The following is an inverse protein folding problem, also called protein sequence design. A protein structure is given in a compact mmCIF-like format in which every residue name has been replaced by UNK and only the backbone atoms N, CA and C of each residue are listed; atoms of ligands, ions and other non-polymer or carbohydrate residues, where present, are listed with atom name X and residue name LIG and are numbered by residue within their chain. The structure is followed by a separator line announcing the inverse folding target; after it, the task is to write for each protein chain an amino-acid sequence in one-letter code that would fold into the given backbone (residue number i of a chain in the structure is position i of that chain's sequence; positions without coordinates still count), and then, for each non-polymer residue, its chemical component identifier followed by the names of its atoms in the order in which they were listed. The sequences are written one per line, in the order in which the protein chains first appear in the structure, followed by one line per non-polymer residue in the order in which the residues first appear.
data_IF_829192648108
#
_entry.id   IF_829192648108
#
_cell.length_a   1.000
_cell.length_b   1.000
_cell.length_c   1.000
_cell.angle_alpha   90.00
_cell.angle_beta   90.00
_cell.angle_gamma   90.00
#
_symmetry.space_group_name_H-M   'P 1'
#
loop_
_entity.id
_entity.type
_entity.pdbx_description
1 polymer ?
#
# COMPACT_ATOMS: atom_id res chain seq x y z
N UNK A 1 0.67 -21.07 -6.39
CA UNK A 1 1.87 -21.30 -6.01
C UNK A 1 1.24 -21.05 -4.23
N UNK A 2 1.70 -22.39 -3.83
CA UNK A 2 0.84 -22.05 -2.07
C UNK A 2 1.76 -21.40 -1.73
N UNK A 3 1.14 -20.19 -0.81
CA UNK A 3 1.87 -18.99 -0.02
C UNK A 3 1.72 -19.58 1.70
N UNK A 4 3.28 -20.59 1.37
CA UNK A 4 3.70 -20.88 2.80
C UNK A 4 4.30 -19.72 3.68
N UNK A 5 3.47 -18.77 4.68
CA UNK A 5 4.13 -17.91 5.36
C UNK A 5 5.81 -18.11 6.04
N UNK A 6 5.65 -19.84 6.35
CA UNK A 6 7.12 -19.98 6.91
C UNK A 6 8.22 -20.07 5.84
N UNK A 7 8.00 -20.31 4.55
CA UNK A 7 8.81 -20.33 3.57
C UNK A 7 9.42 -18.93 3.20
N UNK A 8 8.02 -18.20 2.97
CA UNK A 8 8.42 -16.66 2.47
C UNK A 8 9.01 -16.01 3.76
N UNK A 9 9.31 -16.32 4.85
CA UNK A 9 10.62 -15.83 6.14
C UNK A 9 11.86 -16.73 5.85
N UNK A 10 11.79 -17.86 5.20
CA UNK A 10 12.77 -18.69 4.73
C UNK A 10 13.43 -17.87 3.94
N UNK A 11 13.07 -17.58 2.68
CA UNK A 11 13.16 -16.89 1.72
C UNK A 11 13.70 -15.43 1.93
N UNK A 12 13.12 -14.73 2.82
CA UNK A 12 13.41 -12.78 3.48
C UNK A 12 14.64 -13.54 3.92
N UNK A 13 14.78 -14.09 4.73
CA UNK A 13 16.24 -14.39 5.57
C UNK A 13 17.10 -14.80 5.01
N UNK A 14 17.01 -15.86 4.26
CA UNK A 14 18.50 -16.24 3.19
C UNK A 14 18.88 -14.61 2.25
N UNK A 15 17.98 -13.94 1.75
CA UNK A 15 18.20 -12.64 0.69
C UNK A 15 18.94 -11.94 1.94
N UNK A 16 18.60 -11.56 2.92
CA UNK A 16 19.00 -10.50 3.98
C UNK A 16 20.33 -11.16 4.46
N UNK A 17 20.66 -12.20 4.56
CA UNK A 17 22.18 -12.97 4.34
C UNK A 17 23.03 -11.75 3.65
N UNK A 18 24.02 -11.40 4.53
CA UNK A 18 25.05 -10.89 3.36
C UNK A 18 25.88 -12.18 2.30
N UNK A 19 26.18 -11.34 1.17
CA UNK A 19 27.07 -12.62 0.13
C UNK A 19 28.01 -13.35 0.20
N UNK A 20 29.02 -13.14 1.29
CA UNK A 20 30.03 -13.82 1.52
C UNK A 20 29.36 -15.48 2.85
N UNK A 21 28.56 -14.64 3.48
CA UNK A 21 27.95 -15.76 4.20
C UNK A 21 27.01 -16.39 3.52
N UNK A 22 26.26 -16.33 2.74
CA UNK A 22 25.23 -16.96 2.19
C UNK A 22 25.60 -18.24 1.33
N UNK A 23 25.13 -19.52 1.81
CA UNK A 23 24.85 -20.47 1.16
C UNK A 23 24.25 -20.90 -0.35
N UNK A 24 24.76 -20.81 -0.86
CA UNK A 24 24.38 -21.04 -2.42
C UNK A 24 23.81 -22.20 -2.95
N UNK A 25 24.00 -23.15 -2.17
CA UNK A 25 23.03 -24.94 -2.51
C UNK A 25 21.83 -24.46 -1.72
N UNK A 26 21.96 -23.93 -1.13
CA UNK A 26 20.35 -23.71 -0.09
C UNK A 26 19.46 -22.50 -0.70
N UNK A 27 20.57 -21.56 -1.48
CA UNK A 27 19.66 -20.79 -2.67
C UNK A 27 19.28 -21.45 -3.61
N UNK A 28 19.93 -22.74 -4.27
CA UNK A 28 19.36 -23.05 -5.36
C UNK A 28 18.05 -24.18 -5.13
N UNK A 29 18.04 -24.57 -3.62
CA UNK A 29 16.95 -25.36 -3.07
C UNK A 29 15.80 -24.69 -3.27
N UNK A 30 15.79 -23.69 -2.22
CA UNK A 30 14.51 -22.52 -2.20
C UNK A 30 14.42 -21.87 -3.43
N UNK A 31 15.27 -22.22 -4.97
CA UNK A 31 14.47 -21.90 -6.21
C UNK A 31 13.62 -22.93 -6.42
N UNK A 32 14.52 -24.14 -6.38
CA UNK A 32 14.07 -25.05 -7.25
C UNK A 32 12.36 -25.35 -6.56
N UNK A 33 12.17 -25.25 -4.90
CA UNK A 33 10.96 -25.30 -4.45
C UNK A 33 9.75 -24.31 -5.07
N UNK A 34 10.43 -22.99 -5.18
CA UNK A 34 9.70 -21.68 -5.89
C UNK A 34 9.03 -21.97 -7.39
N UNK A 35 10.10 -22.72 -8.30
CA UNK A 35 9.87 -22.74 -9.54
C UNK A 35 9.29 -24.04 -10.03
N UNK A 36 9.26 -25.32 -9.21
CA UNK A 36 9.38 -26.30 -9.87
C UNK A 36 10.11 -27.06 -11.56
N UNK A 37 11.39 -26.32 -11.28
CA UNK A 37 12.01 -26.68 -12.37
C UNK A 37 13.22 -27.39 -12.30
N UNK A 38 13.15 -28.62 -12.36
CA UNK A 38 14.14 -29.84 -12.10
C UNK A 38 15.58 -29.53 -13.64
N UNK A 39 15.28 -29.00 -14.12
CA UNK A 39 16.38 -28.78 -15.45
C UNK A 39 17.09 -27.28 -14.81
N UNK A 40 16.53 -26.52 -14.74
CA UNK A 40 17.34 -25.69 -13.94
C UNK A 40 17.89 -26.03 -13.03
N UNK A 41 17.37 -26.35 -11.05
CA UNK A 41 18.09 -26.98 -10.83
C UNK A 41 18.94 -27.86 -10.36
N UNK A 42 18.97 -28.64 -11.45
CA UNK A 42 20.15 -29.94 -12.30
C UNK A 42 21.63 -29.23 -12.25
N UNK A 43 21.29 -27.67 -13.34
CA UNK A 43 22.18 -26.65 -14.14
C UNK A 43 23.31 -26.34 -12.92
N UNK A 44 21.74 -25.44 -12.12
CA UNK A 44 22.61 -24.31 -11.04
C UNK A 44 23.34 -25.36 -9.61
N UNK A 45 22.91 -26.93 -9.80
CA UNK A 45 23.51 -27.28 -8.25
C UNK A 45 25.05 -28.11 -9.05
N UNK A 46 25.34 -27.58 -9.87
CA UNK A 46 27.01 -27.94 -10.49
C UNK A 46 27.73 -27.17 -10.44
N UNK A 47 27.06 -25.82 -10.37
CA UNK A 47 27.75 -24.76 -10.21
C UNK A 47 26.98 -23.00 -9.71
N UNK A 48 26.74 -23.60 -8.48
CA UNK A 48 26.14 -23.06 -7.44
C UNK A 48 26.44 -21.48 -7.66
N UNK A 49 27.79 -20.80 -6.95
CA UNK A 49 28.70 -20.09 -6.79
C UNK A 49 28.80 -19.10 -7.94
N UNK A 50 29.02 -19.79 -8.82
CA UNK A 50 29.03 -19.39 -10.63
C UNK A 50 27.93 -19.08 -11.03
N UNK A 51 26.20 -18.84 -10.66
CA UNK A 51 25.15 -19.13 -11.09
C UNK A 51 24.80 -17.66 -9.64
N UNK A 52 25.37 -16.95 -8.68
CA UNK A 52 25.00 -16.03 -7.54
C UNK A 52 24.21 -15.48 -7.78
N UNK A 53 24.34 -14.44 -8.71
CA UNK A 53 23.96 -13.44 -9.48
C UNK A 53 22.17 -14.06 -9.69
N UNK A 54 22.31 -15.02 -10.83
CA UNK A 54 20.73 -15.53 -11.32
C UNK A 54 19.83 -16.35 -10.31
N UNK A 55 20.61 -16.93 -9.20
CA UNK A 55 19.89 -17.02 -8.32
C UNK A 55 19.44 -15.98 -7.12
N UNK A 56 20.34 -15.12 -6.88
CA UNK A 56 19.42 -13.97 -6.36
C UNK A 56 19.00 -13.14 -6.71
N UNK A 57 18.71 -12.79 -8.13
CA UNK A 57 17.74 -11.82 -8.63
C UNK A 57 16.41 -13.06 -9.22
N UNK A 58 16.62 -14.08 -9.22
CA UNK A 58 15.48 -15.11 -9.16
C UNK A 58 14.74 -15.13 -7.78
N UNK A 59 15.20 -15.34 -6.75
CA UNK A 59 14.77 -15.02 -5.19
C UNK A 59 14.26 -14.14 -5.16
N UNK A 60 14.75 -12.37 -5.08
CA UNK A 60 14.15 -11.53 -4.94
C UNK A 60 12.90 -11.28 -5.81
N UNK A 61 12.97 -11.52 -7.33
CA UNK A 61 11.88 -11.22 -7.84
C UNK A 61 10.68 -12.23 -7.68
N UNK A 62 11.03 -13.38 -7.34
CA UNK A 62 10.02 -14.36 -6.37
C UNK A 62 9.30 -13.86 -4.57
N UNK A 63 10.09 -13.24 -3.98
CA UNK A 63 10.11 -12.86 -2.77
C UNK A 63 9.04 -11.39 -3.05
N UNK A 64 9.65 -10.39 -4.46
CA UNK A 64 8.69 -8.92 -4.43
C UNK A 64 7.30 -9.40 -4.51
N UNK A 65 6.76 -10.17 -5.77
CA UNK A 65 5.64 -11.08 -6.26
C UNK A 65 4.67 -11.49 -4.92
N UNK A 66 5.39 -12.74 -4.00
CA UNK A 66 5.33 -12.98 -2.99
C UNK A 66 4.48 -11.61 -1.41
N UNK A 67 5.64 -10.53 -1.56
CA UNK A 67 5.29 -9.69 -0.54
C UNK A 67 4.16 -8.91 -1.19
N UNK A 68 4.31 -8.35 -2.91
CA UNK A 68 3.08 -7.83 -3.39
C UNK A 68 1.43 -8.29 -2.77
N UNK A 69 1.73 -9.73 -3.24
CA UNK A 69 0.59 -10.55 -3.17
C UNK A 69 -0.21 -10.91 -1.77
N UNK A 70 0.81 -10.41 -0.71
CA UNK A 70 0.48 -10.58 1.03
C UNK A 70 -0.25 -9.29 1.15
N UNK A 71 0.58 -8.50 0.69
CA UNK A 71 -0.29 -6.60 0.44
C UNK A 71 -1.28 -6.57 0.00
N UNK A 72 -1.76 -7.19 -1.04
CA UNK A 72 -2.92 -7.14 -2.12
C UNK A 72 -3.65 -8.05 -1.25
N UNK A 73 -3.64 -8.85 -0.53
CA UNK A 73 -4.38 -9.83 0.56
C UNK A 73 -5.00 -9.45 1.82
N UNK A 74 -3.97 -8.62 1.78
CA UNK A 74 -4.00 -7.95 3.22
C UNK A 74 -5.06 -6.36 3.24
N UNK A 75 -4.72 -5.80 2.04
CA UNK A 75 -5.96 -4.91 1.66
C UNK A 75 -6.84 -5.19 1.12
N UNK A 76 -7.44 -6.33 0.59
CA UNK A 76 -8.31 -6.81 0.16
C UNK A 76 -9.71 -6.92 1.35
N UNK A 77 -8.67 -7.96 2.70
CA UNK A 77 -9.54 -8.14 3.94
C UNK A 77 -9.94 -6.86 4.13
N UNK A 78 -9.13 -6.01 4.81
CA UNK A 78 -9.07 -4.18 5.17
C UNK A 78 -10.18 -3.93 4.56
N UNK A 79 -10.33 -3.93 3.11
CA UNK A 79 -11.77 -3.24 2.13
C UNK A 79 -12.93 -4.11 2.54
N UNK A 80 -12.83 -5.11 2.47
CA UNK A 80 -13.77 -5.73 3.30
C UNK A 80 -14.10 -5.62 4.88
N UNK A 81 -13.46 -5.41 5.61
CA UNK A 81 -13.95 -5.03 6.23
C UNK A 81 -14.15 -3.19 6.67
N UNK A 82 -13.87 -2.68 6.08
CA UNK A 82 -14.18 -1.17 5.33
C UNK A 82 -15.78 -0.72 4.83
N UNK A 83 -16.11 -2.05 4.05
CA UNK A 83 -17.11 -1.99 3.58
C UNK A 83 -18.37 -2.39 4.31
N UNK A 84 -18.07 -3.60 5.45
CA UNK A 84 -18.95 -3.68 6.44
C UNK A 84 -19.29 -2.41 7.37
N UNK A 85 -18.31 -1.90 7.69
CA UNK A 85 -17.90 -0.88 9.00
C UNK A 85 -19.49 0.51 7.93
N UNK A 86 -18.90 0.35 6.85
CA UNK A 86 -19.63 1.44 6.01
C UNK A 86 -20.51 1.27 5.94
N UNK A 87 -21.31 -0.03 5.55
CA UNK A 87 -22.81 -0.78 5.68
C UNK A 87 -23.56 -0.18 6.93
N UNK A 88 -22.72 -0.73 7.91
CA UNK A 88 -23.37 -0.89 9.85
C UNK A 88 -23.40 0.82 9.94
N UNK A 89 -22.79 1.54 9.79
CA UNK A 89 -22.36 3.14 10.15
C UNK A 89 -22.53 4.50 9.62
N UNK A 90 -22.06 3.88 8.37
CA UNK A 90 -22.08 5.52 7.57
C UNK A 90 -23.14 5.13 6.88
N UNK A 91 -24.09 4.59 5.90
CA UNK A 91 -25.22 4.14 5.33
C UNK A 91 -26.04 3.74 6.12
N UNK A 92 -26.52 3.85 7.46
CA UNK A 92 -28.07 3.39 8.18
C UNK A 92 -29.22 4.44 7.73
N UNK A 93 -29.40 4.92 6.69
CA UNK A 93 -30.32 5.51 6.01
C UNK A 93 -30.78 6.19 4.66
N UNK A 94 -30.62 4.96 3.79
CA UNK A 94 -31.06 4.97 2.20
C UNK A 94 -31.57 3.42 2.05
N UNK A 95 -32.89 3.41 2.25
CA UNK A 95 -33.86 2.54 1.39
C UNK A 95 -33.97 3.62 0.44
N UNK A 96 -34.11 2.82 -1.04
CA UNK A 96 -34.23 3.75 -2.08
C UNK A 96 -35.62 4.10 -3.02
N UNK A 97 -36.44 4.02 -1.81
CA UNK A 97 -37.89 4.02 -1.93
C UNK A 97 -38.76 5.62 -1.42
N UNK A 98 -37.55 6.10 -0.44
CA UNK A 98 -38.25 7.40 0.07
C UNK A 98 -37.49 8.42 -0.83
N UNK A 99 -38.20 9.72 -1.02
CA UNK A 99 -38.25 10.91 -1.63
C UNK A 99 -37.44 11.75 -0.79
N UNK A 100 -36.86 12.69 -1.57
CA UNK A 100 -35.88 13.76 -1.36
C UNK A 100 -36.60 14.89 -0.70
N UNK A 101 -36.97 14.61 0.24
CA UNK A 101 -37.74 16.41 0.48
C UNK A 101 -37.89 16.35 2.12
N UNK A 102 -37.78 17.65 2.49
CA UNK A 102 -38.51 17.83 3.70
C UNK A 102 -36.76 18.13 4.54
N UNK A 103 -36.47 19.31 4.93
CA UNK A 103 -35.48 19.87 5.96
C UNK A 103 -36.82 20.58 7.19
N UNK A 104 -37.38 19.89 7.65
CA UNK A 104 -38.32 20.53 8.70
C UNK A 104 -37.18 20.73 10.03
N UNK A 105 -38.14 21.27 11.00
CA UNK A 105 -36.94 22.12 11.70
C UNK A 105 -37.50 21.11 13.07
N UNK A 106 -38.00 19.96 12.79
CA UNK A 106 -38.08 18.12 13.89
C UNK A 106 -36.11 17.72 13.18
N UNK A 107 -35.56 18.35 13.17
CA UNK A 107 -34.48 17.50 12.64
C UNK A 107 -33.66 17.87 14.17
N UNK A 108 -33.97 18.87 14.56
CA UNK A 108 -33.48 19.34 16.26
C UNK A 108 -34.00 18.43 17.19
N UNK A 109 -35.11 17.50 17.04
CA UNK A 109 -35.39 16.75 17.80
C UNK A 109 -35.11 14.99 17.67
N UNK A 110 -34.59 14.76 16.73
CA UNK A 110 -33.65 13.42 16.45
C UNK A 110 -33.16 13.61 17.86
N UNK A 111 -33.78 12.52 18.70
CA UNK A 111 -32.99 12.20 19.87
C UNK A 111 -32.04 10.86 19.28
N UNK A 112 -31.02 11.23 19.00
CA UNK A 112 -30.07 10.49 18.50
C UNK A 112 -29.51 9.71 19.45
N UNK A 113 -29.79 8.94 20.21
CA UNK A 113 -29.70 7.46 20.99
C UNK A 113 -28.57 8.15 21.94
N UNK A 114 -28.88 9.32 22.54
CA UNK A 114 -27.88 9.85 24.30
C UNK A 114 -29.28 9.27 24.84
N UNK A 115 -28.03 9.13 26.27
CA UNK A 115 -28.34 8.38 27.09
C UNK A 115 -29.23 9.43 27.77
N UNK A 116 -30.25 9.01 28.55
CA UNK A 116 -31.34 10.27 29.52
C UNK A 116 -30.78 10.72 30.18
N UNK A 117 -29.26 10.52 31.34
CA UNK A 117 -28.67 11.21 32.06
C UNK A 117 -27.43 11.81 31.41
N UNK A 118 -27.76 11.99 29.80
CA UNK A 118 -26.54 12.86 29.43
C UNK A 118 -25.79 13.91 29.91
N UNK A 119 -26.65 15.17 29.79
CA UNK A 119 -26.83 16.20 30.38
C UNK A 119 -26.19 16.32 32.15
N UNK A 120 -26.36 15.39 33.00
CA UNK A 120 -25.97 15.26 33.95
C UNK A 120 -24.58 14.49 34.35
N UNK A 121 -23.60 13.87 32.88
CA UNK A 121 -22.41 13.83 33.05
C UNK A 121 -21.35 14.40 33.20
N UNK A 122 -20.08 13.69 33.85
CA UNK A 122 -19.06 14.66 33.58
C UNK A 122 -18.63 15.39 31.82
N UNK A 123 -17.90 16.66 31.83
CA UNK A 123 -17.82 16.99 30.66
C UNK A 123 -16.86 15.70 30.10
N UNK A 124 -16.33 14.83 30.34
CA UNK A 124 -15.24 14.14 29.91
C UNK A 124 -15.55 13.13 29.56
N UNK A 125 -17.16 12.28 29.76
CA UNK A 125 -17.92 11.48 29.45
C UNK A 125 -19.16 12.04 28.21
N UNK A 126 -19.25 13.25 28.28
CA UNK A 126 -20.15 14.04 27.70
C UNK A 126 -19.08 14.25 25.95
N UNK A 127 -18.22 14.80 26.32
CA UNK A 127 -16.76 14.65 25.22
C UNK A 127 -17.00 13.85 24.03
N UNK A 128 -16.60 12.29 24.61
CA UNK A 128 -16.65 11.03 23.97
C UNK A 128 -17.84 11.05 22.76
N UNK A 129 -19.37 11.39 23.61
CA UNK A 129 -20.42 11.46 22.46
C UNK A 129 -19.86 12.62 21.03
N UNK A 130 -19.53 13.34 21.28
CA UNK A 130 -18.97 14.27 20.39
C UNK A 130 -18.16 13.98 19.39
N UNK A 131 -16.94 13.55 20.03
CA UNK A 131 -16.07 13.16 19.91
C UNK A 131 -15.91 11.85 18.58
N UNK A 132 -17.53 11.01 18.78
CA UNK A 132 -17.73 10.01 18.33
C UNK A 132 -18.53 9.97 16.89
N UNK A 133 -19.07 11.42 16.68
CA UNK A 133 -19.85 11.93 15.63
C UNK A 133 -18.83 12.49 15.05
N UNK A 134 -17.91 13.32 15.07
CA UNK A 134 -16.66 13.34 14.27
C UNK A 134 -15.98 12.29 13.46
N UNK A 135 -15.99 11.91 14.42
CA UNK A 135 -15.49 10.12 14.12
C UNK A 135 -16.58 9.88 12.56
N UNK A 136 -17.57 9.51 12.90
CA UNK A 136 -18.04 9.34 12.22
C UNK A 136 -18.47 10.27 10.52
N UNK A 137 -18.37 11.35 10.86
CA UNK A 137 -17.74 12.56 9.73
C UNK A 137 -16.84 12.42 9.07
N UNK A 138 -15.84 11.89 10.10
CA UNK A 138 -13.93 11.95 9.40
C UNK A 138 -14.37 10.45 8.32
N UNK A 139 -15.25 9.35 8.78
CA UNK A 139 -14.72 7.81 8.50
C UNK A 139 -15.64 8.11 7.00
N UNK A 140 -16.82 9.02 6.90
CA UNK A 140 -17.39 9.42 5.45
C UNK A 140 -16.55 10.04 4.81
N UNK A 141 -15.96 11.03 5.13
CA UNK A 141 -14.73 11.81 3.79
C UNK A 141 -13.55 10.72 3.65
N UNK A 142 -13.31 9.83 4.57
CA UNK A 142 -12.04 8.55 3.88
C UNK A 142 -12.74 7.63 3.26
N UNK A 143 -14.04 7.25 3.32
CA UNK A 143 -14.63 6.56 2.25
C UNK A 143 -14.70 7.37 1.06
N UNK A 144 -15.33 8.54 0.81
CA UNK A 144 -14.87 9.43 0.07
C UNK A 144 -13.87 9.40 -1.02
N UNK A 145 -12.78 10.03 -0.47
CA UNK A 145 -11.47 9.89 -0.87
C UNK A 145 -11.41 8.22 -1.60
N UNK A 146 -11.29 6.96 -0.74
CA UNK A 146 -11.25 5.89 -1.28
C UNK A 146 -12.16 5.67 -2.39
N UNK A 147 -13.29 6.14 -2.22
CA UNK A 147 -13.94 5.67 -3.64
C UNK A 147 -13.38 6.86 -5.08
N UNK A 148 -12.78 7.86 -4.94
CA UNK A 148 -12.17 8.44 -6.04
C UNK A 148 -11.28 7.93 -6.54
N UNK A 149 -10.36 7.42 -5.41
CA UNK A 149 -9.15 6.56 -5.89
C UNK A 149 -9.47 5.13 -6.91
N UNK A 150 -10.64 4.88 -6.50
CA UNK A 150 -11.33 3.13 -7.27
C UNK A 150 -11.98 4.11 -8.76
N UNK A 151 -11.87 4.72 -9.03
CA UNK A 151 -12.68 5.18 -10.25
C UNK A 151 -12.41 4.37 -11.43
N UNK A 152 -13.19 4.00 -12.77
CA UNK A 152 -12.78 3.23 -13.38
C UNK A 152 -11.96 2.89 -14.53
N UNK A 153 -10.91 4.17 -14.36
CA UNK A 153 -9.81 4.22 -15.73
C UNK A 153 -8.60 4.38 -15.11
N UNK A 154 -8.55 3.74 -13.66
CA UNK A 154 -7.19 3.39 -13.55
C UNK A 154 -6.93 2.48 -11.59
N UNK A 155 -6.27 1.54 -12.42
CA UNK A 155 -5.33 0.73 -10.71
C UNK A 155 -5.03 1.52 -10.06
N UNK A 156 -5.84 1.97 -9.22
CA UNK A 156 -4.86 2.59 -7.75
C UNK A 156 -4.11 2.03 -6.76
N UNK A 157 -2.74 2.06 -6.76
CA UNK A 157 -1.80 0.94 -6.25
C UNK A 157 -2.08 0.81 -4.99
N UNK A 158 -2.37 -0.55 -4.17
CA UNK A 158 -2.57 -0.88 -2.94
C UNK A 158 -1.98 0.01 -1.75
N UNK A 159 -0.69 0.18 -2.20
CA UNK A 159 -0.17 1.34 -1.14
C UNK A 159 -0.48 2.73 -1.01
N UNK A 160 -1.67 3.50 -2.07
CA UNK A 160 -2.16 4.37 -1.88
C UNK A 160 -3.99 3.96 -1.24
N UNK A 161 -4.19 2.91 -1.35
CA UNK A 161 -5.56 2.52 -0.91
C UNK A 161 -5.32 1.89 1.15
N UNK A 162 -3.99 1.41 1.14
CA UNK A 162 -3.95 1.14 2.55
C UNK A 162 -3.77 1.68 3.73
N UNK A 163 -3.12 3.12 3.48
CA UNK A 163 -3.70 4.44 5.05
C UNK A 163 -5.15 4.84 4.92
N UNK A 164 -5.73 5.08 3.92
CA UNK A 164 -7.00 4.84 4.59
C UNK A 164 -8.12 4.19 4.81
N UNK A 165 -7.43 3.22 4.54
CA UNK A 165 -8.42 1.75 5.43
C UNK A 165 -8.06 1.38 6.53
N UNK A 166 -6.99 1.84 6.67
CA UNK A 166 -6.29 1.48 8.22
C UNK A 166 -6.93 2.63 9.19
N UNK A 167 -6.87 3.63 8.41
CA UNK A 167 -7.41 4.77 9.34
C UNK A 167 -8.65 4.65 9.67
N UNK A 168 -9.60 4.77 8.74
CA UNK A 168 -11.23 4.02 8.98
C UNK A 168 -11.32 3.09 9.70
N UNK A 169 -10.55 1.74 9.73
CA UNK A 169 -10.74 0.66 10.90
C UNK A 169 -10.27 1.17 12.01
N UNK A 170 -8.92 1.66 12.22
CA UNK A 170 -8.85 2.60 13.62
C UNK A 170 -9.98 3.65 14.20
N UNK A 171 -10.65 4.05 13.29
CA UNK A 171 -11.81 5.33 14.10
C UNK A 171 -12.64 4.07 14.18
N UNK A 172 -13.19 3.45 13.55
CA UNK A 172 -14.29 2.39 14.16
C UNK A 172 -14.27 2.23 15.36
N UNK A 173 -12.76 1.40 15.43
CA UNK A 173 -12.88 0.54 16.94
C UNK A 173 -12.53 2.00 18.36
N UNK A 174 -11.97 3.17 17.42
CA UNK A 174 -11.92 4.37 18.68
C UNK A 174 -13.26 4.37 19.29
N UNK A 175 -14.48 4.67 17.92
CA UNK A 175 -15.84 5.06 17.88
C UNK A 175 -16.30 4.03 19.10
N UNK A 176 -16.18 2.56 18.80
CA UNK A 176 -16.60 1.23 19.67
C UNK A 176 -16.27 1.66 21.04
N UNK A 177 -15.04 2.14 21.49
CA UNK A 177 -14.51 1.93 22.66
C UNK A 177 -14.70 3.21 23.42
N UNK A 178 -14.91 4.37 22.66
CA UNK A 178 -15.32 5.67 23.13
C UNK A 178 -17.53 5.24 23.19
N UNK A 179 -18.59 4.55 22.70
CA UNK A 179 -19.70 4.13 23.30
C UNK A 179 -19.85 3.49 24.14
N UNK A 180 -18.77 2.67 24.40
CA UNK A 180 -18.58 1.15 25.61
C UNK A 180 -18.30 1.84 26.76
N UNK A 181 -17.19 2.80 27.11
CA UNK A 181 -17.35 3.90 27.98
C UNK A 181 -18.34 4.91 28.25
N UNK A 182 -19.30 5.52 27.43
CA UNK A 182 -20.09 6.38 27.36
C UNK A 182 -21.38 5.63 27.79
N UNK A 183 -21.49 3.93 27.47
CA UNK A 183 -22.64 3.56 27.75
C UNK A 183 -22.61 3.13 29.27
N UNK A 184 -21.63 2.20 29.58
CA UNK A 184 -20.90 1.49 30.87
C UNK A 184 -20.67 2.87 32.32
N UNK A 185 -20.40 4.01 31.93
CA UNK A 185 -20.36 4.75 32.89
C UNK A 185 -20.99 4.64 34.17
N UNK A 186 -21.07 4.90 35.06
CA UNK A 186 -21.90 4.82 36.68
C UNK A 186 -20.97 6.53 37.18
N UNK A 187 -22.34 7.04 37.53
CA UNK A 187 -21.90 8.49 38.14
C UNK A 187 -21.21 8.04 40.09
N UNK A 188 -20.21 8.79 39.96
CA UNK A 188 -19.07 7.98 41.01
C UNK A 188 -18.38 7.37 41.03
N UNK A 189 -17.87 6.94 39.94
CA UNK A 189 -16.60 6.06 39.45
C UNK A 189 -15.68 7.35 38.49
N UNK A 190 -14.46 7.38 39.86
CA UNK A 190 -13.45 8.45 39.20
C UNK A 190 -12.54 8.22 37.95
N UNK A 191 -13.11 8.77 36.97
CA UNK A 191 -12.52 8.85 35.63
C UNK A 191 -10.75 9.17 35.71
N UNK A 192 -10.29 8.17 35.81
CA UNK A 192 -9.01 8.34 35.77
C UNK A 192 -8.37 8.49 34.43
N UNK A 193 -7.93 9.53 33.54
CA UNK A 193 -7.95 10.56 33.07
C UNK A 193 -6.13 10.88 33.04
N UNK A 194 -5.12 10.00 32.59
CA UNK A 194 -3.74 10.13 32.73
C UNK A 194 -3.66 11.47 31.21
N UNK A 195 -3.57 12.80 31.73
CA UNK A 195 -3.58 14.00 31.17
C UNK A 195 -2.23 13.82 30.51
N UNK A 196 -2.14 14.67 29.27
CA UNK A 196 -0.72 14.63 28.67
C UNK A 196 -0.13 16.01 29.16
N UNK A 197 0.67 15.77 30.10
CA UNK A 197 1.70 17.21 30.64
C UNK A 197 2.32 17.68 29.20
N UNK A 198 1.41 18.60 29.27
CA UNK A 198 2.45 20.24 28.29
C UNK A 198 3.81 20.33 28.97
N UNK A 199 4.69 20.02 28.52
CA UNK A 199 6.14 20.67 29.32
C UNK A 199 6.70 21.68 27.67
N UNK A 200 6.45 22.43 27.63
CA UNK A 200 6.86 23.33 26.71
C UNK A 200 8.65 24.03 27.26
N UNK A 201 9.47 23.70 26.31
CA UNK A 201 10.73 23.86 26.26
C UNK A 201 11.33 24.58 25.06
N UNK A 202 10.65 25.85 24.86
CA UNK A 202 10.94 26.54 23.76
C UNK A 202 12.60 26.91 24.04
N UNK A 203 13.23 26.35 23.55
CA UNK A 203 14.59 27.22 22.77
C UNK A 203 15.07 26.92 21.31
N UNK A 204 14.80 28.09 20.57
CA UNK A 204 15.78 28.47 20.08
C UNK A 204 16.49 27.78 18.25
N UNK A 205 16.07 26.74 17.21
CA UNK A 205 16.95 27.22 15.99
C UNK A 205 17.87 28.41 15.89
N UNK A 206 19.08 28.13 15.54
CA UNK A 206 19.80 28.63 14.71
C UNK A 206 21.27 27.92 14.52
N UNK A 207 21.12 27.63 13.37
CA UNK A 207 22.52 27.51 12.27
C UNK A 207 22.60 28.44 11.28
N UNK A 208 23.23 28.95 10.22
CA UNK A 208 24.70 28.67 10.18
C UNK A 208 25.57 29.42 10.15
N UNK A 209 27.00 29.28 10.62
CA UNK A 209 27.85 30.64 10.26
C UNK A 209 29.36 29.59 10.46
N UNK A 210 29.90 29.77 9.28
CA UNK A 210 31.47 29.61 8.81
C UNK A 210 32.59 29.91 9.75
N UNK A 211 33.91 29.36 10.15
CA UNK A 211 35.20 30.09 10.00
C UNK A 211 36.04 29.97 10.47
N UNK A 212 37.36 29.69 10.23
CA UNK A 212 38.69 29.76 10.92
C UNK A 212 39.22 28.62 11.73
N UNK A 213 40.80 28.42 12.50
CA UNK A 213 41.59 29.09 11.69
C UNK A 213 42.90 27.92 11.47
N UNK A 214 43.87 27.74 10.43
CA UNK A 214 44.59 26.98 10.54
C UNK A 214 46.33 27.79 11.58
N UNK A 215 46.96 26.76 11.99
CA UNK A 215 48.46 26.89 12.40
C UNK A 215 48.72 25.76 12.69
N UNK A 216 49.77 24.90 11.99
CA UNK A 216 50.92 25.24 12.33
C UNK A 216 52.46 24.23 13.06
N UNK A 217 53.26 23.66 12.40
CA UNK A 217 54.49 23.10 12.91
C UNK A 217 55.03 21.40 13.10
N UNK A 218 55.20 20.62 12.37
CA UNK A 218 56.59 20.57 12.05
C UNK A 218 57.54 19.87 11.42
N UNK A 219 58.02 20.01 10.78
CA UNK A 219 59.53 19.49 9.89
C UNK A 219 59.40 18.21 9.11
N UNK A 220 60.02 18.43 8.03
CA UNK A 220 60.78 17.75 7.15
C UNK A 220 60.12 16.24 6.39
N UNK A 221 60.83 16.02 4.94
CA UNK A 221 61.96 15.61 4.77
C UNK A 221 61.79 15.83 2.78
N UNK A 222 62.78 16.12 2.29
CA UNK A 222 63.06 16.51 0.49
C UNK A 222 62.36 15.71 -0.20
N UNK A 223 62.69 15.96 -1.83
CA UNK A 223 61.85 15.29 -2.83
C UNK A 223 63.08 15.03 -3.90
N UNK A 224 62.53 14.32 -4.77
CA UNK A 224 63.22 14.21 -6.33
C UNK A 224 62.14 13.39 -7.06
N UNK A 225 61.66 14.93 -8.26
CA UNK A 225 62.04 15.13 -9.41
C UNK A 225 62.56 14.57 -10.21
N UNK A 226 62.09 15.11 -11.53
CA UNK A 226 62.49 14.87 -13.12
C UNK A 226 61.08 13.76 -13.66
N UNK A 227 60.73 13.69 -15.06
CA UNK A 227 60.59 14.89 -15.94
C UNK A 227 59.51 14.12 -16.67
N UNK A 228 58.80 15.16 -17.65
CA UNK A 228 58.92 14.86 -19.19
C UNK A 228 57.91 14.34 -19.62
N UNK A 229 56.62 15.26 -20.23
CA UNK A 229 55.84 14.55 -21.18
C UNK A 229 56.72 14.99 -22.97
N UNK A 230 55.80 14.68 -24.03
CA UNK A 230 54.52 14.39 -24.31
C UNK A 230 54.44 13.81 -25.48
N UNK A 231 53.48 13.71 -25.88
CA UNK A 231 52.86 13.28 -27.20
C UNK A 231 52.49 12.60 -28.54
N UNK A 232 51.11 12.94 -29.06
CA UNK A 232 50.30 12.07 -30.25
C UNK A 232 50.19 11.03 -30.40
N UNK A 233 49.23 10.02 -31.11
CA UNK A 233 48.61 10.48 -32.37
C UNK A 233 47.29 9.89 -32.81
N UNK A 234 46.52 10.77 -33.34
CA UNK A 234 45.29 10.32 -34.41
C UNK A 234 45.13 9.22 -34.84
N UNK A 235 43.95 8.70 -35.25
CA UNK A 235 43.83 8.01 -36.44
C UNK A 235 42.38 7.17 -36.50
N UNK A 236 41.28 7.98 -37.20
CA UNK A 236 40.05 7.92 -37.76
C UNK A 236 40.54 7.60 -39.21
N UNK A 237 39.54 6.88 -40.18
CA UNK A 237 38.30 6.28 -40.24
C UNK A 237 38.67 5.09 -41.74
N UNK A 238 37.39 4.02 -42.09
CA UNK A 238 37.05 3.93 -42.92
C UNK A 238 36.26 2.71 -42.75
N UNK A 239 34.51 2.96 -42.80
CA UNK A 239 33.80 2.94 -43.56
C UNK A 239 33.48 1.72 -45.09
N UNK A 240 32.08 1.44 -45.78
CA UNK A 240 31.67 0.55 -46.63
C UNK A 240 31.03 -0.49 -46.19
N UNK A 241 29.30 -1.09 -46.35
CA UNK A 241 28.89 -0.72 -47.35
C UNK A 241 27.49 -1.63 -47.22
N UNK A 242 26.11 -0.54 -46.98
CA UNK A 242 25.23 -0.82 -47.85
C UNK A 242 24.74 -2.01 -48.56
N UNK A 243 23.40 -2.63 -48.25
CA UNK A 243 22.36 -2.08 -49.12
C UNK A 243 21.22 -2.67 -49.14
N UNK A 244 20.02 -1.92 -49.41
CA UNK A 244 18.63 -2.11 -49.98
C UNK A 244 17.72 -2.93 -49.42
N UNK A 245 16.35 -2.94 -49.33
CA UNK A 245 14.94 -1.92 -50.60
C UNK A 245 14.15 -2.17 -49.66
N UNK A 246 13.22 -1.25 -49.23
CA UNK A 246 11.85 -0.81 -50.00
C UNK A 246 11.01 -1.29 -50.05
N UNK A 247 9.87 -0.51 -50.00
CA UNK A 247 8.59 -0.95 -50.06
C UNK A 247 6.91 -1.10 -49.19
N UNK A 248 6.36 -0.09 -48.92
CA UNK A 248 5.25 0.39 -49.31
C UNK A 248 4.23 -0.54 -48.17
N UNK A 249 3.03 -0.17 -47.36
CA UNK A 249 1.98 0.71 -47.87
C UNK A 249 0.96 0.72 -46.68
N UNK A 250 0.51 1.79 -46.86
CA UNK A 250 -0.70 1.77 -45.95
C UNK A 250 -1.97 1.48 -46.26
N UNK A 251 -3.13 1.08 -45.92
CA UNK A 251 -4.51 1.33 -45.72
C UNK A 251 -5.06 1.38 -44.05
N UNK A 252 -6.43 2.38 -44.33
CA UNK A 252 -7.14 2.91 -43.35
C UNK A 252 -8.37 1.24 -42.67
N UNK A 253 -9.18 1.94 -41.75
CA UNK A 253 -9.31 0.60 -41.01
C UNK A 253 -10.69 0.18 -41.74
N UNK A 254 -11.11 -1.09 -41.18
CA UNK A 254 -12.57 -2.09 -41.48
C UNK A 254 -13.19 -2.69 -40.16
N UNK A 255 -14.54 -2.04 -40.30
CA UNK A 255 -15.45 -2.44 -39.82
C UNK A 255 -15.69 -3.61 -38.60
N UNK A 256 -16.53 -3.44 -37.22
CA UNK A 256 -16.97 -4.53 -36.83
C UNK A 256 -17.87 -5.56 -36.94
N UNK A 257 -18.04 -6.90 -37.47
CA UNK A 257 -19.74 -7.36 -37.09
C UNK A 257 -20.51 -7.38 -35.46
N UNK A 258 -21.58 -7.04 -36.66
CA UNK A 258 -22.40 -7.14 -35.51
C UNK A 258 -22.80 -8.77 -35.37
N UNK A 259 -23.00 -9.39 -33.78
CA UNK A 259 -23.81 -10.48 -33.54
C UNK A 259 -25.46 -10.06 -33.72
N UNK A 260 -25.96 -11.09 -34.20
CA UNK A 260 -27.62 -11.59 -33.95
C UNK A 260 -27.80 -12.67 -33.03
N UNK A 261 -28.53 -12.71 -32.09
CA UNK A 261 -28.89 -13.60 -31.58
C UNK A 261 -30.37 -13.58 -31.58
N UNK A 262 -30.96 -15.27 -32.18
CA UNK A 262 -32.56 -15.23 -32.52
C UNK A 262 -32.91 -15.93 -31.25
N UNK A 263 -34.03 -15.40 -30.56
CA UNK A 263 -34.61 -15.80 -29.78
C UNK A 263 -35.74 -17.06 -30.50
N UNK A 264 -35.27 -18.11 -30.15
CA UNK A 264 -36.49 -19.30 -30.46
C UNK A 264 -37.53 -19.28 -29.10
N UNK A 265 -38.85 -18.96 -29.13
CA UNK A 265 -39.85 -19.46 -28.34
C UNK A 265 -40.19 -20.88 -28.99
N UNK A 266 -40.35 -22.07 -27.44
CA UNK A 266 -41.29 -23.12 -28.41
C UNK A 266 -42.35 -23.17 -27.18
N UNK A 267 -43.73 -22.82 -27.84
CA UNK A 267 -44.39 -22.87 -26.88
C UNK A 267 -45.02 -24.56 -27.16
N UNK A 268 -45.19 -25.28 -25.77
CA UNK A 268 -45.56 -26.27 -25.79
C UNK A 268 -47.18 -26.63 -25.45
N UNK A 269 -48.53 -26.79 -25.54
CA UNK A 269 -49.29 -26.82 -25.41
C UNK A 269 -49.47 -28.26 -24.05
N UNK A 270 -50.25 -27.79 -23.28
CA UNK A 270 -50.73 -29.12 -22.38
C UNK A 270 -52.17 -28.59 -21.80
N UNK A 271 -53.26 -29.27 -21.86
CA UNK A 271 -54.82 -29.67 -21.87
C UNK A 271 -54.89 -30.61 -20.95
N UNK A 272 -55.63 -30.31 -19.69
CA UNK A 272 -56.35 -30.86 -19.18
C UNK A 272 -58.12 -30.05 -18.52
N UNK A 273 -59.02 -30.34 -19.01
CA UNK A 273 -60.01 -30.93 -18.45
C UNK A 273 -60.48 -30.52 -16.97
#
# INVERSE_FOLDING_TARGET
MNQDSQFTAKLQAWVNTPDPQKDWDEGALLLFQLSGNRIMYHNISINPKGKAEFIKGQLQKYLNFRLQKLTRDQVCQMQSEVDEIVKKVIKPAATPDASPSVKSEEFADFKAGKRPDHDDLPEEIQALYVENLDIVHRMRELHLKLRSLSLDNATCPDSERYPFLKEIIALDKKRVENWDIYDHYIPGTPVAVESPTLENTDSTEEEPVSEQPIKESDTSVNPNDESVNPADTSVNPEESAESSEQSAEAPAPEAKPKKTTAKRTTKKATKKQ
#
